data_IF_227661589353
#
_entry.id   IF_227661589353
#
_cell.length_a   1.000
_cell.length_b   1.000
_cell.length_c   1.000
_cell.angle_alpha   90.00
_cell.angle_beta   90.00
_cell.angle_gamma   90.00
#
_symmetry.space_group_name_H-M   'P 1'
#
loop_
_entity.id
_entity.type
_entity.pdbx_description
1 polymer ?
#
# COMPACT_ATOMS: atom_id res chain seq x y z
N UNK A 1 0.98 -14.86 0.39
CA UNK A 1 2.17 -13.97 -0.24
C UNK A 1 2.19 -12.39 0.20
N UNK A 2 2.95 -11.47 0.88
CA UNK A 2 3.41 -10.54 1.21
C UNK A 2 3.35 -9.53 0.10
N UNK A 3 2.31 -8.33 -0.02
CA UNK A 3 1.94 -8.01 -0.84
C UNK A 3 2.48 -6.16 -0.87
N UNK A 4 2.71 -6.28 -0.10
CA UNK A 4 3.19 -4.62 0.48
C UNK A 4 3.79 -4.52 2.18
N UNK A 5 4.53 -3.13 2.08
CA UNK A 5 5.37 -3.10 3.66
C UNK A 5 4.25 -2.97 4.17
N UNK A 6 3.21 -2.13 4.27
CA UNK A 6 2.17 -1.59 5.27
C UNK A 6 1.73 -3.48 5.55
N UNK A 7 0.91 -4.32 4.39
CA UNK A 7 0.56 -5.35 5.33
C UNK A 7 1.31 -6.21 5.56
N UNK A 8 3.22 -6.02 5.81
CA UNK A 8 3.82 -7.02 6.32
C UNK A 8 3.90 -6.20 7.37
N UNK A 9 4.10 -5.49 8.04
CA UNK A 9 4.15 -4.65 8.77
C UNK A 9 3.17 -4.65 10.14
N UNK A 10 1.88 -4.90 9.41
CA UNK A 10 0.62 -5.27 9.91
C UNK A 10 0.19 -6.58 10.43
N UNK A 11 0.74 -7.69 9.87
CA UNK A 11 0.98 -9.19 10.17
C UNK A 11 2.42 -9.43 11.23
N UNK A 12 3.54 -8.82 10.95
CA UNK A 12 4.61 -8.58 11.91
C UNK A 12 3.36 -7.81 13.50
N UNK A 13 2.83 -7.11 13.74
CA UNK A 13 2.30 -6.43 14.97
C UNK A 13 1.47 -7.46 15.16
N UNK A 14 0.85 -8.13 14.42
CA UNK A 14 -0.44 -9.13 14.84
C UNK A 14 0.15 -10.43 14.79
N UNK A 15 0.76 -11.47 14.40
CA UNK A 15 1.01 -12.51 14.60
C UNK A 15 2.09 -13.38 15.20
N UNK A 16 3.01 -11.85 15.83
CA UNK A 16 4.09 -12.52 16.64
C UNK A 16 5.22 -13.03 15.19
N UNK A 17 6.36 -13.50 16.14
CA UNK A 17 8.17 -14.03 14.98
C UNK A 17 8.02 -15.15 14.13
N UNK A 18 6.32 -15.89 14.50
CA UNK A 18 6.51 -16.96 13.96
C UNK A 18 5.16 -16.65 13.42
N UNK A 19 5.15 -16.64 11.59
CA UNK A 19 3.97 -16.61 11.22
C UNK A 19 3.23 -18.16 10.35
N UNK A 20 2.17 -18.83 10.32
CA UNK A 20 1.74 -19.89 9.86
C UNK A 20 0.64 -19.89 8.79
N UNK A 21 0.84 -19.88 7.97
CA UNK A 21 0.31 -20.05 6.39
C UNK A 21 -1.06 -21.16 7.09
N UNK A 22 -2.52 -20.74 6.14
CA UNK A 22 -3.48 -21.87 5.82
C UNK A 22 -2.62 -22.98 5.70
N UNK A 23 -1.70 -23.03 4.62
CA UNK A 23 -1.49 -24.30 3.79
C UNK A 23 -0.05 -25.06 4.46
N UNK A 24 -0.04 -24.25 5.73
CA UNK A 24 1.45 -24.97 6.83
C UNK A 24 3.00 -25.21 6.55
N UNK A 25 2.63 -23.53 5.45
CA UNK A 25 4.28 -23.03 5.91
C UNK A 25 4.35 -22.17 7.05
N UNK A 26 5.78 -22.53 7.51
CA UNK A 26 6.05 -21.37 8.82
C UNK A 26 7.06 -19.87 8.02
N UNK A 27 6.66 -19.09 8.42
CA UNK A 27 7.60 -18.42 7.60
C UNK A 27 8.41 -17.54 9.07
N UNK A 28 9.41 -17.81 9.03
CA UNK A 28 10.45 -17.10 10.06
C UNK A 28 10.40 -15.54 9.85
N UNK A 29 9.81 -14.52 10.64
CA UNK A 29 9.88 -13.17 10.36
C UNK A 29 11.23 -12.65 10.98
N UNK A 30 11.92 -13.33 11.58
CA UNK A 30 13.22 -12.83 12.89
C UNK A 30 14.45 -12.82 11.52
N UNK A 31 14.32 -13.36 10.68
CA UNK A 31 15.51 -13.62 9.38
C UNK A 31 15.20 -12.12 8.63
N UNK A 32 14.19 -11.90 8.04
CA UNK A 32 13.96 -10.45 7.08
C UNK A 32 14.06 -9.41 8.24
N UNK A 33 14.03 -9.00 9.54
CA UNK A 33 13.50 -7.89 10.01
C UNK A 33 14.98 -7.22 10.19
N UNK A 34 16.21 -7.64 10.19
CA UNK A 34 17.05 -5.60 9.60
C UNK A 34 17.05 -5.31 8.41
N UNK A 35 16.33 -6.23 7.27
CA UNK A 35 16.42 -5.41 5.92
C UNK A 35 14.64 -5.17 6.42
N UNK A 36 13.78 -5.24 7.23
CA UNK A 36 12.65 -4.12 7.02
C UNK A 36 12.64 -2.99 7.96
N UNK A 37 13.41 -3.16 9.13
CA UNK A 37 14.38 -1.76 9.21
C UNK A 37 14.68 -1.00 9.06
N UNK A 38 15.60 -1.22 7.89
CA UNK A 38 16.20 -0.35 6.97
C UNK A 38 15.10 -0.21 6.14
N UNK A 39 14.23 -0.77 5.21
CA UNK A 39 13.55 0.02 4.49
C UNK A 39 12.54 0.77 4.99
N UNK A 40 11.89 0.34 6.27
CA UNK A 40 11.13 1.07 6.62
C UNK A 40 11.67 2.84 7.01
N UNK A 41 13.04 2.87 7.77
CA UNK A 41 13.71 4.30 7.81
C UNK A 41 14.26 4.84 6.30
N UNK A 42 14.21 4.11 5.34
CA UNK A 42 14.55 4.63 4.19
C UNK A 42 13.28 5.09 3.50
N UNK A 43 12.27 4.53 3.80
CA UNK A 43 11.12 5.14 3.32
C UNK A 43 10.34 6.61 3.08
N UNK A 44 9.33 7.01 1.99
CA UNK A 44 8.88 8.31 1.90
C UNK A 44 8.01 7.97 3.14
N UNK A 45 7.53 8.92 3.97
CA UNK A 45 6.06 9.16 4.60
C UNK A 45 5.13 9.96 4.13
N UNK A 46 4.24 9.54 3.78
CA UNK A 46 3.73 10.66 2.57
C UNK A 46 2.66 11.78 3.34
N UNK A 47 2.45 11.83 4.93
CA UNK A 47 2.38 13.23 5.18
C UNK A 47 3.21 14.04 5.71
N UNK A 48 4.53 13.39 5.43
CA UNK A 48 5.62 14.35 6.00
C UNK A 48 6.98 14.50 4.39
N UNK A 49 6.54 13.72 3.76
CA UNK A 49 7.42 13.84 2.27
C UNK A 49 8.67 13.12 2.83
N UNK A 50 9.46 13.15 4.06
CA UNK A 50 10.20 12.84 4.72
C UNK A 50 10.75 11.44 4.72
N UNK A 51 12.00 10.77 4.81
CA UNK A 51 12.21 9.58 5.44
C UNK A 51 12.26 9.92 7.08
N UNK A 52 11.86 8.38 8.13
CA UNK A 52 11.81 8.54 9.20
C UNK A 52 13.78 8.34 9.87
N UNK A 53 14.28 8.21 9.21
CA UNK A 53 15.81 8.38 9.20
C UNK A 53 16.21 9.91 9.04
N UNK A 54 16.09 10.91 8.06
CA UNK A 54 16.36 11.91 8.61
C UNK A 54 15.67 12.95 9.58
N UNK A 55 14.22 12.56 10.44
CA UNK A 55 13.85 13.16 11.35
C UNK A 55 14.70 13.21 12.03
N UNK A 56 14.96 11.57 12.69
CA UNK A 56 15.60 10.78 13.56
C UNK A 56 16.94 11.26 13.87
N UNK A 57 17.86 11.20 12.78
CA UNK A 57 19.66 11.55 12.53
C UNK A 57 20.05 12.50 11.30
N UNK A 58 18.93 13.06 11.01
CA UNK A 58 19.36 14.52 10.12
C UNK A 58 20.33 13.72 8.59
N UNK A 59 20.46 12.48 8.71
CA UNK A 59 20.78 11.65 7.66
C UNK A 59 20.06 10.56 6.98
N UNK A 60 20.06 9.85 5.71
CA UNK A 60 19.91 8.90 5.12
C UNK A 60 20.83 8.56 4.60
N UNK A 61 20.54 6.44 4.85
CA UNK A 61 21.88 5.66 4.06
C UNK A 61 21.63 5.55 2.90
N UNK A 62 22.15 6.61 2.04
CA UNK A 62 22.27 6.14 0.48
C UNK A 62 22.61 4.63 0.00
N UNK A 63 21.45 3.84 -0.05
CA UNK A 63 21.62 2.79 -0.74
C UNK A 63 21.49 3.07 -2.34
N UNK A 64 22.43 1.62 -2.64
CA UNK A 64 22.97 1.79 -3.93
C UNK A 64 21.23 2.02 -5.13
N UNK A 65 20.61 2.80 -5.06
CA UNK A 65 19.64 2.29 -5.78
C UNK A 65 19.45 1.23 -7.08
N UNK A 66 20.50 1.40 -7.65
CA UNK A 66 21.17 0.78 -8.86
C UNK A 66 20.60 -0.57 -8.50
N UNK A 67 20.99 -1.19 -7.16
CA UNK A 67 21.34 -2.57 -6.48
C UNK A 67 19.14 -3.25 -6.52
N UNK A 68 18.49 -1.97 -6.67
CA UNK A 68 16.70 -2.35 -6.77
C UNK A 68 16.78 -2.21 -8.51
N UNK A 69 17.31 -2.57 -9.11
CA UNK A 69 17.35 -2.03 -10.69
C UNK A 69 15.94 -2.68 -11.01
N UNK A 70 15.35 -1.68 -11.94
CA UNK A 70 13.83 -0.92 -12.76
C UNK A 70 13.69 -2.27 -13.80
N UNK A 71 15.04 -3.38 -13.59
CA UNK A 71 14.66 -4.22 -15.08
C UNK A 71 14.61 -5.87 -13.93
N UNK A 72 14.19 -6.37 -13.19
CA UNK A 72 14.29 -7.39 -12.43
C UNK A 72 12.55 -7.93 -13.68
N UNK A 73 12.93 -8.83 -14.82
CA UNK A 73 13.78 -9.60 -15.48
C UNK A 73 14.24 -9.54 -16.57
N UNK A 74 15.35 -9.50 -16.75
CA UNK A 74 16.14 -10.30 -18.14
C UNK A 74 15.74 -11.69 -18.11
N UNK A 75 14.63 -11.74 -18.70
CA UNK A 75 14.42 -13.26 -18.82
C UNK A 75 15.25 -13.89 -19.79
N UNK A 76 16.50 -14.42 -19.50
CA UNK A 76 16.76 -15.61 -19.77
C UNK A 76 16.05 -16.03 -21.47
N UNK A 77 16.03 -16.02 -22.69
CA UNK A 77 15.68 -16.54 -23.74
C UNK A 77 14.73 -17.90 -23.45
N UNK A 78 14.90 -18.50 -22.14
CA UNK A 78 14.31 -20.02 -22.07
C UNK A 78 12.95 -19.74 -21.53
N UNK A 79 12.96 -18.43 -20.69
CA UNK A 79 11.62 -18.36 -19.59
C UNK A 79 10.46 -17.01 -20.86
N UNK A 80 10.67 -17.36 -21.42
CA UNK A 80 9.50 -16.48 -22.54
C UNK A 80 7.76 -16.88 -21.88
N UNK A 81 7.66 -17.93 -21.82
CA UNK A 81 6.32 -18.50 -21.13
C UNK A 81 6.12 -17.51 -20.08
N UNK A 82 7.05 -17.53 -18.73
CA UNK A 82 7.24 -16.79 -17.57
C UNK A 82 6.81 -15.10 -17.90
N UNK A 83 7.65 -14.73 -19.29
CA UNK A 83 7.44 -13.14 -19.47
C UNK A 83 5.79 -12.78 -19.74
N UNK A 84 5.17 -13.53 -20.45
CA UNK A 84 3.84 -14.20 -21.01
C UNK A 84 2.79 -14.02 -19.65
N UNK A 85 3.48 -14.84 -18.66
CA UNK A 85 2.22 -15.15 -17.62
C UNK A 85 2.56 -13.15 -16.81
N UNK A 86 3.51 -13.16 -16.54
CA UNK A 86 3.99 -12.02 -15.58
C UNK A 86 2.36 -10.76 -16.78
N UNK A 87 2.88 -10.77 -17.96
CA UNK A 87 2.08 -9.60 -18.64
C UNK A 87 0.70 -9.67 -18.42
N UNK A 88 0.23 -11.07 -18.42
CA UNK A 88 -1.03 -11.16 -18.45
C UNK A 88 -1.53 -10.72 -16.84
N UNK A 89 -0.82 -11.57 -16.08
CA UNK A 89 -1.47 -11.23 -14.48
C UNK A 89 -1.05 -9.50 -14.72
N UNK A 90 -0.37 -8.66 -14.86
CA UNK A 90 -0.33 -7.41 -14.87
C UNK A 90 -1.50 -6.57 -15.45
N UNK A 91 -1.40 -7.65 -16.74
CA UNK A 91 -3.08 -6.52 -17.48
C UNK A 91 -4.37 -6.99 -16.78
N UNK A 92 -4.17 -8.15 -16.35
CA UNK A 92 -5.48 -8.15 -15.30
C UNK A 92 -5.52 -7.56 -13.74
N UNK A 93 -4.06 -7.25 -13.07
CA UNK A 93 -4.22 -6.58 -11.75
C UNK A 93 -4.96 -4.96 -12.57
N UNK A 94 -4.30 -4.29 -13.55
CA UNK A 94 -4.85 -3.04 -14.26
C UNK A 94 -6.41 -3.11 -14.69
N UNK A 95 -6.74 -4.00 -14.74
CA UNK A 95 -7.90 -4.15 -15.33
C UNK A 95 -9.10 -4.66 -13.70
N UNK A 96 -8.41 -4.93 -12.94
CA UNK A 96 -9.41 -5.39 -11.67
C UNK A 96 -9.01 -3.80 -10.59
N UNK A 97 -8.02 -3.41 -10.92
CA UNK A 97 -8.27 -1.83 -10.48
C UNK A 97 -9.58 -0.64 -10.97
N UNK A 98 -9.19 -0.80 -12.28
CA UNK A 98 -10.04 -0.21 -13.13
C UNK A 98 -11.98 -0.56 -12.90
N UNK A 99 -12.13 -1.55 -13.04
CA UNK A 99 -13.32 -2.02 -12.58
C UNK A 99 -13.19 -1.45 -11.21
N UNK A 100 -13.11 -2.01 -10.20
CA UNK A 100 -13.15 -1.25 -8.83
C UNK A 100 -13.20 0.01 -8.77
N UNK A 101 -12.44 0.72 -9.27
CA UNK A 101 -12.56 2.29 -9.35
C UNK A 101 -13.64 2.83 -10.08
N UNK A 102 -14.31 1.87 -11.03
CA UNK A 102 -16.24 1.74 -11.86
C UNK A 102 -17.01 2.01 -11.10
N UNK A 103 -16.82 0.74 -10.36
CA UNK A 103 -18.29 0.46 -9.82
C UNK A 103 -18.05 1.49 -8.08
N UNK A 104 -17.13 1.82 -7.33
CA UNK A 104 -17.30 2.71 -6.45
C UNK A 104 -17.77 3.84 -7.36
N UNK A 105 -17.85 4.50 -8.25
CA UNK A 105 -18.22 5.41 -9.02
C UNK A 105 -19.68 5.47 -9.06
N UNK A 106 -20.20 4.23 -10.04
CA UNK A 106 -21.30 3.77 -9.61
C UNK A 106 -21.98 3.79 -8.77
N UNK A 107 -21.43 3.02 -7.48
CA UNK A 107 -21.78 3.11 -6.22
C UNK A 107 -22.39 4.13 -6.04
N UNK A 108 -21.48 5.26 -5.84
CA UNK A 108 -21.04 6.28 -5.64
C UNK A 108 -22.43 7.46 -6.10
N UNK A 109 -22.42 7.40 -7.57
CA UNK A 109 -23.40 7.98 -8.04
C UNK A 109 -25.02 7.47 -8.06
N UNK A 110 -24.99 6.38 -7.37
CA UNK A 110 -26.72 5.71 -7.08
C UNK A 110 -27.17 6.16 -5.74
N UNK A 111 -25.92 6.19 -5.29
CA UNK A 111 -26.05 6.58 -3.45
C UNK A 111 -26.22 7.63 -3.18
N UNK A 112 -25.78 8.62 -3.90
CA UNK A 112 -25.79 9.86 -3.21
C UNK A 112 -26.71 10.89 -4.27
N UNK A 113 -27.53 10.99 -2.93
CA UNK A 113 -29.27 12.01 -3.96
C UNK A 113 -28.38 13.43 -3.11
N UNK A 114 -27.96 14.44 -3.66
CA UNK A 114 -27.53 15.50 -3.73
C UNK A 114 -29.22 15.93 -3.06
N UNK A 115 -28.92 16.62 -1.48
CA UNK A 115 -30.19 17.58 -0.80
C UNK A 115 -30.41 18.67 -1.80
N UNK A 116 -31.37 18.72 -1.72
CA UNK A 116 -31.99 20.17 -2.76
C UNK A 116 -32.06 21.15 -1.50
N UNK A 117 -30.75 21.83 -1.21
CA UNK A 117 -30.98 22.98 0.10
C UNK A 117 -31.67 24.60 -0.95
N UNK A 118 -32.59 25.36 -0.05
CA UNK A 118 -32.76 26.60 -0.69
C UNK A 118 -32.41 27.18 0.19
N UNK A 119 -31.55 28.49 -0.25
CA UNK A 119 -31.21 29.93 0.44
C UNK A 119 -32.49 30.49 1.18
N UNK A 120 -32.03 30.02 2.91
CA UNK A 120 -33.25 30.06 3.52
C UNK A 120 -33.48 29.21 4.34
N UNK A 121 -33.39 27.80 3.81
CA UNK A 121 -33.51 26.70 4.88
C UNK A 121 -32.79 26.51 6.28
N UNK A 122 -33.76 25.46 6.91
CA UNK A 122 -32.90 26.05 8.62
C UNK A 122 -32.27 24.48 8.30
N UNK A 123 -30.72 23.97 8.56
CA UNK A 123 -29.89 23.12 8.25
C UNK A 123 -29.23 22.50 9.48
N UNK A 124 -29.31 21.40 9.72
CA UNK A 124 -28.44 21.00 11.37
C UNK A 124 -27.36 20.66 10.58
N UNK A 125 -26.00 21.11 10.96
CA UNK A 125 -24.87 20.37 11.04
C UNK A 125 -24.16 19.46 11.92
N UNK A 126 -24.04 18.43 11.58
CA UNK A 126 -23.09 17.52 12.33
C UNK A 126 -22.39 17.65 13.53
N UNK A 127 -22.36 17.99 14.37
CA UNK A 127 -21.17 19.03 15.15
C UNK A 127 -20.28 17.71 15.44
N UNK A 128 -20.05 16.69 15.05
CA UNK A 128 -19.51 15.24 15.15
C UNK A 128 -17.68 16.20 14.81
N UNK A 129 -17.69 16.54 13.69
CA UNK A 129 -16.23 16.87 12.82
C UNK A 129 -15.56 17.79 13.11
N UNK A 130 -16.43 18.44 14.53
CA UNK A 130 -16.14 19.95 14.24
C UNK A 130 -15.24 19.79 15.89
N UNK A 131 -15.51 19.03 16.50
CA UNK A 131 -14.87 19.18 18.07
C UNK A 131 -13.73 19.13 18.10
N UNK A 132 -12.33 18.75 16.53
CA UNK A 132 -11.64 18.75 16.54
C UNK A 132 -10.68 20.14 16.31
N UNK A 133 -11.57 21.36 16.51
CA UNK A 133 -11.18 23.11 16.41
C UNK A 133 -10.83 23.75 18.04
N UNK A 134 -9.72 22.92 18.33
CA UNK A 134 -8.84 23.85 19.55
C UNK A 134 -7.81 24.23 19.17
#
# INVERSE_FOLDING_TARGET
MIQTLEEMVRRFCAYGLEFKDCDGFTHDLCTPLPALELAYKTSIHASTNQTPAILVKGWNLKLHQDSLRNDLVEIHRTADSLKGMLERDRQHELRCMEDSFAYAEDKWDKSHATPDFKVGDLVLISTTNFNDIK
#
